data_IF_224967264267
#
_entry.id   IF_224967264267
#
_cell.length_a   1.000
_cell.length_b   1.000
_cell.length_c   1.000
_cell.angle_alpha   90.00
_cell.angle_beta   90.00
_cell.angle_gamma   90.00
#
_symmetry.space_group_name_H-M   'P 1'
#
loop_
_entity.id
_entity.type
_entity.pdbx_description
1 polymer ?
#
# COMPACT_ATOMS: atom_id res chain seq x y z
N UNK A 1 -16.71 -34.20 29.70
CA UNK A 1 -15.33 -34.56 30.50
C UNK A 1 -14.58 -35.15 29.33
N UNK A 2 -13.36 -33.73 28.68
CA UNK A 2 -12.81 -32.91 29.56
C UNK A 2 -12.48 -31.50 28.56
N UNK A 3 -12.59 -30.43 29.17
CA UNK A 3 -12.17 -29.03 28.25
C UNK A 3 -11.17 -29.05 28.00
N UNK A 4 -10.00 -28.60 27.51
CA UNK A 4 -9.05 -27.12 27.54
C UNK A 4 -8.50 -26.82 26.41
N UNK A 5 -8.62 -25.57 25.92
CA UNK A 5 -8.19 -24.30 26.47
C UNK A 5 -7.14 -24.26 25.15
N UNK A 6 -7.30 -22.87 24.85
CA UNK A 6 -6.28 -22.72 23.61
C UNK A 6 -5.05 -21.49 24.01
N UNK A 7 -3.79 -21.14 23.91
CA UNK A 7 -2.96 -20.07 24.24
C UNK A 7 -2.67 -18.97 23.23
N UNK A 8 -3.37 -18.00 23.47
CA UNK A 8 -2.94 -16.58 22.90
C UNK A 8 -1.46 -16.19 23.10
N UNK A 9 -0.42 -15.51 22.83
CA UNK A 9 0.52 -14.84 23.26
C UNK A 9 1.54 -14.44 21.92
N UNK A 10 2.04 -13.49 21.13
CA UNK A 10 2.33 -12.67 21.75
C UNK A 10 3.33 -11.17 20.95
N UNK A 11 2.59 -9.97 21.44
CA UNK A 11 2.97 -8.75 20.40
C UNK A 11 4.38 -8.66 21.02
N UNK A 12 5.25 -8.25 19.39
CA UNK A 12 6.48 -7.97 19.29
C UNK A 12 6.85 -6.58 19.95
N UNK A 13 7.02 -6.30 20.61
CA UNK A 13 7.67 -4.94 20.74
C UNK A 13 8.80 -4.14 19.77
N UNK A 14 8.56 -3.39 18.63
CA UNK A 14 9.64 -2.94 17.61
C UNK A 14 9.77 -1.64 18.85
N UNK A 15 11.12 -1.54 18.59
CA UNK A 15 12.00 -0.44 19.33
C UNK A 15 12.50 0.55 18.52
N UNK A 16 12.00 2.30 18.72
CA UNK A 16 12.69 3.10 17.81
C UNK A 16 14.17 3.54 18.14
N UNK A 17 15.28 3.38 16.85
CA UNK A 17 16.33 3.70 17.02
C UNK A 17 16.66 5.06 17.25
N UNK A 18 17.82 5.45 18.17
CA UNK A 18 18.40 6.21 18.11
C UNK A 18 18.97 7.30 17.47
N UNK A 19 18.40 8.46 17.76
CA UNK A 19 18.84 9.92 17.06
C UNK A 19 19.50 10.80 18.24
N UNK A 20 20.87 10.78 17.74
CA UNK A 20 21.95 12.16 18.01
C UNK A 20 21.52 13.40 17.87
N UNK A 21 21.24 14.31 18.30
CA UNK A 21 22.06 15.91 17.92
C UNK A 21 21.79 16.64 19.25
N UNK A 22 23.12 17.27 19.14
CA UNK A 22 23.55 18.95 19.13
C UNK A 22 23.08 19.44 20.87
N UNK A 23 24.19 19.43 21.43
CA UNK A 23 24.15 20.30 22.17
C UNK A 23 24.00 21.56 22.57
N UNK A 24 23.31 22.15 22.95
CA UNK A 24 23.30 24.20 23.49
C UNK A 24 23.67 24.48 24.78
N UNK A 25 24.77 24.86 25.21
CA UNK A 25 24.69 25.69 26.23
C UNK A 25 24.49 27.20 26.81
N UNK A 26 23.60 27.24 27.70
CA UNK A 26 23.34 28.29 28.36
C UNK A 26 24.06 28.82 29.45
N UNK A 27 24.71 29.02 29.48
CA UNK A 27 25.39 29.99 30.79
C UNK A 27 24.99 30.73 31.51
N UNK A 28 25.15 30.11 33.20
CA UNK A 28 24.52 30.93 34.63
C UNK A 28 25.54 31.75 34.70
N UNK A 29 24.60 33.14 34.86
CA UNK A 29 25.05 34.26 35.99
C UNK A 29 24.87 35.01 37.44
N UNK A 30 25.73 34.36 38.08
CA UNK A 30 25.37 35.26 39.54
C UNK A 30 24.71 36.15 39.75
N UNK A 31 24.29 36.37 41.54
CA UNK A 31 24.58 37.35 42.29
C UNK A 31 23.41 37.68 43.46
N UNK A 32 23.42 38.03 44.62
CA UNK A 32 23.23 37.21 45.72
C UNK A 32 22.22 37.88 47.19
N UNK A 33 22.17 37.46 47.67
CA UNK A 33 22.00 38.47 49.20
C UNK A 33 21.20 38.71 50.19
N UNK A 34 20.85 37.87 51.15
CA UNK A 34 20.81 38.42 52.32
C UNK A 34 18.63 37.74 52.82
N UNK A 35 18.82 36.85 54.03
CA UNK A 35 18.38 37.62 55.23
C UNK A 35 17.24 36.86 55.49
N UNK A 36 17.11 36.01 56.73
CA UNK A 36 16.08 36.27 57.82
C UNK A 36 14.49 35.50 57.88
N UNK A 37 14.20 34.84 58.92
CA UNK A 37 13.36 34.43 59.22
C UNK A 37 12.32 34.30 59.13
N UNK A 38 12.10 32.75 59.76
CA UNK A 38 10.61 32.54 60.63
C UNK A 38 9.58 31.90 59.85
N UNK A 39 9.84 30.40 59.91
CA UNK A 39 8.16 29.77 60.47
C UNK A 39 7.16 29.67 60.03
N UNK A 40 6.53 28.59 58.90
CA UNK A 40 5.57 28.22 59.28
C UNK A 40 5.49 26.66 58.28
N UNK A 41 5.42 25.41 59.25
CA UNK A 41 5.25 24.43 58.66
C UNK A 41 3.69 24.58 58.11
N UNK A 42 3.39 24.36 56.69
CA UNK A 42 1.96 24.26 56.49
C UNK A 42 2.72 23.05 55.41
N UNK A 43 2.62 21.94 56.19
CA UNK A 43 2.65 20.76 55.42
C UNK A 43 1.45 20.31 54.10
N UNK A 44 1.68 20.00 52.96
CA UNK A 44 0.75 19.38 52.39
C UNK A 44 -0.14 20.38 51.15
N UNK A 45 0.63 21.01 50.46
CA UNK A 45 -0.02 21.64 49.17
C UNK A 45 0.85 20.79 47.81
N UNK A 46 0.56 19.83 47.12
CA UNK A 46 0.99 19.21 45.77
C UNK A 46 -0.59 18.57 45.26
N UNK A 47 -1.16 19.40 44.61
CA UNK A 47 -2.18 18.37 43.74
C UNK A 47 -2.32 19.81 42.55
N UNK A 48 -2.20 19.38 41.42
CA UNK A 48 -2.71 20.02 40.15
C UNK A 48 -2.17 21.36 39.37
N UNK A 49 -0.81 21.00 38.46
CA UNK A 49 -1.18 21.42 37.89
C UNK A 49 -0.91 20.96 36.40
N UNK A 50 -2.97 20.98 35.85
CA UNK A 50 -2.94 20.36 34.48
C UNK A 50 -2.32 20.70 33.39
N UNK A 51 -2.59 19.76 32.22
CA UNK A 51 -2.39 19.96 30.89
C UNK A 51 -1.60 20.70 30.00
N UNK A 52 -0.35 20.41 29.83
CA UNK A 52 0.20 20.56 28.53
C UNK A 52 -0.48 19.51 27.75
N UNK A 53 -1.31 20.43 26.16
CA UNK A 53 -1.79 20.01 25.07
C UNK A 53 -0.30 19.57 24.32
N UNK A 54 -0.42 18.31 24.12
CA UNK A 54 0.54 17.54 23.03
C UNK A 54 -0.10 18.04 21.92
N UNK A 55 0.00 18.79 20.95
CA UNK A 55 -0.97 19.14 19.44
C UNK A 55 0.79 18.09 18.76
N UNK A 56 0.16 16.72 18.78
CA UNK A 56 0.37 15.60 17.87
C UNK A 56 0.14 15.56 16.67
N UNK A 57 0.60 16.64 15.85
CA UNK A 57 0.36 16.60 14.37
C UNK A 57 0.17 15.37 13.05
N UNK A 58 -0.83 14.66 13.40
CA UNK A 58 -1.04 13.24 13.15
C UNK A 58 -0.49 13.52 11.66
N UNK A 59 0.18 13.20 11.06
CA UNK A 59 0.79 13.54 9.41
C UNK A 59 0.25 12.41 8.98
N UNK A 60 -0.63 12.35 8.28
CA UNK A 60 -1.67 11.09 7.60
C UNK A 60 -0.27 11.05 6.21
N UNK A 61 0.38 9.43 7.32
CA UNK A 61 1.29 8.98 6.20
C UNK A 61 0.32 8.61 4.54
N UNK A 62 1.09 9.22 3.85
CA UNK A 62 0.81 8.93 2.06
C UNK A 62 0.91 7.90 2.21
N UNK A 63 0.43 6.80 1.22
CA UNK A 63 1.32 5.74 1.05
C UNK A 63 2.93 5.95 0.18
N UNK A 64 3.35 5.57 0.41
CA UNK A 64 5.14 5.71 -0.17
C UNK A 64 4.94 4.63 -1.45
N UNK A 65 5.79 5.51 -2.93
CA UNK A 65 5.65 4.54 -3.93
C UNK A 65 6.55 4.16 -3.76
N UNK A 66 7.53 2.79 -4.30
CA UNK A 66 8.89 2.20 -4.50
C UNK A 66 8.95 1.84 -5.58
N UNK A 67 10.15 1.85 -6.70
CA UNK A 67 10.56 1.72 -7.79
C UNK A 67 11.27 -0.22 -7.02
N UNK A 68 10.76 -0.96 -7.63
CA UNK A 68 11.42 -2.44 -7.75
C UNK A 68 12.18 -2.72 -8.58
N UNK A 69 12.80 -3.24 -8.86
CA UNK A 69 13.39 -4.26 -9.90
C UNK A 69 13.05 -5.94 -10.01
N UNK A 70 12.46 -6.28 -9.92
CA UNK A 70 12.47 -8.21 -9.31
C UNK A 70 10.75 -8.68 -10.20
N UNK A 71 10.87 -9.71 -10.50
CA UNK A 71 9.86 -10.35 -10.93
C UNK A 71 8.75 -10.21 -9.94
N UNK A 72 7.88 -9.73 -10.74
CA UNK A 72 6.19 -9.60 -10.32
C UNK A 72 5.14 -10.27 -11.24
N UNK A 73 4.02 -10.35 -10.73
CA UNK A 73 2.45 -10.09 -11.26
C UNK A 73 2.18 -9.00 -12.01
N UNK A 74 1.74 -8.64 -13.00
CA UNK A 74 0.77 -7.69 -14.14
C UNK A 74 -0.09 -8.17 -13.83
N UNK A 75 -0.68 -7.69 -13.19
CA UNK A 75 -2.52 -7.66 -13.08
C UNK A 75 -3.33 -6.73 -13.82
N UNK A 76 -2.45 -4.77 -14.22
CA UNK A 76 -3.61 -4.37 -14.37
C UNK A 76 -4.77 -4.39 -15.72
N UNK A 77 -4.48 -5.69 -16.36
CA UNK A 77 -5.77 -6.11 -17.34
C UNK A 77 -6.03 -7.33 -16.90
N UNK A 78 -6.01 -7.85 -15.48
CA UNK A 78 -6.25 -9.05 -15.46
C UNK A 78 -7.88 -9.53 -15.09
N UNK A 79 -8.75 -10.40 -15.97
CA UNK A 79 -9.97 -10.98 -15.68
C UNK A 79 -9.87 -11.79 -14.65
N UNK A 80 -11.16 -11.05 -13.55
CA UNK A 80 -10.85 -11.69 -12.19
C UNK A 80 -12.44 -12.26 -11.97
N UNK A 81 -12.18 -13.83 -11.06
CA UNK A 81 -13.22 -14.26 -10.31
C UNK A 81 -13.43 -14.16 -9.09
N UNK A 82 -14.54 -13.60 -8.84
CA UNK A 82 -15.15 -13.96 -7.15
C UNK A 82 -15.06 -14.93 -6.21
N UNK A 83 -14.45 -15.03 -5.56
CA UNK A 83 -13.69 -16.42 -4.59
C UNK A 83 -15.24 -17.09 -4.08
N UNK A 84 -15.99 -18.23 -4.34
CA UNK A 84 -17.12 -18.76 -3.42
C UNK A 84 -16.85 -18.85 -1.97
N UNK A 85 -17.61 -18.27 -1.43
CA UNK A 85 -17.46 -17.89 0.02
C UNK A 85 -17.03 -17.03 0.63
N UNK A 86 -16.60 -16.15 -0.42
CA UNK A 86 -15.99 -15.12 0.62
C UNK A 86 -16.45 -13.69 -0.43
N UNK A 87 -17.23 -13.11 -0.54
CA UNK A 87 -17.28 -12.03 -1.27
C UNK A 87 -16.47 -10.52 -1.41
N UNK A 88 -15.45 -10.85 -0.38
CA UNK A 88 -14.61 -9.90 -0.32
C UNK A 88 -13.26 -9.65 -1.37
N UNK A 89 -12.89 -11.60 -1.68
CA UNK A 89 -11.99 -11.57 -2.64
C UNK A 89 -12.21 -11.83 -3.78
N UNK A 90 -11.50 -11.96 -5.18
CA UNK A 90 -11.15 -12.29 -6.22
C UNK A 90 -10.57 -12.55 -6.38
N UNK A 91 -10.07 -13.43 -7.78
CA UNK A 91 -8.90 -14.69 -8.27
C UNK A 91 -8.28 -13.75 -9.35
N UNK A 92 -7.61 -13.61 -9.52
CA UNK A 92 -6.93 -12.72 -10.80
C UNK A 92 -6.17 -13.53 -11.53
N UNK A 93 -6.49 -13.79 -12.72
CA UNK A 93 -5.18 -15.13 -13.63
C UNK A 93 -4.47 -13.24 -14.35
N UNK A 94 -2.84 -13.25 -14.36
CA UNK A 94 -2.25 -12.27 -13.96
C UNK A 94 -0.82 -12.78 -14.89
N UNK A 95 -0.38 -11.66 -15.97
CA UNK A 95 1.17 -12.03 -16.80
C UNK A 95 2.12 -11.96 -15.06
N UNK A 96 3.31 -13.34 -15.43
CA UNK A 96 4.24 -13.25 -14.43
C UNK A 96 5.40 -12.58 -15.54
N UNK A 97 6.34 -11.01 -15.00
CA UNK A 97 6.56 -10.11 -15.63
C UNK A 97 7.85 -10.02 -14.91
N UNK A 98 8.98 -9.41 -15.06
CA UNK A 98 10.43 -9.02 -15.07
C UNK A 98 10.44 -7.24 -15.48
N UNK A 99 10.82 -6.68 -14.42
CA UNK A 99 11.71 -5.21 -15.02
C UNK A 99 11.07 -4.07 -13.66
N UNK A 100 11.31 -2.98 -14.31
CA UNK A 100 11.11 -2.00 -13.03
C UNK A 100 9.34 -2.20 -13.01
N UNK A 101 9.20 -2.09 -11.62
CA UNK A 101 7.70 -2.01 -11.21
C UNK A 101 7.35 -1.36 -10.20
N UNK A 102 6.35 -0.58 -9.64
CA UNK A 102 5.72 0.34 -9.00
C UNK A 102 5.01 -0.50 -7.59
N UNK A 103 5.60 -0.50 -6.66
CA UNK A 103 4.79 -0.58 -5.63
C UNK A 103 4.44 0.12 -4.08
N UNK A 104 3.51 -0.09 -3.11
CA UNK A 104 3.29 0.31 -2.44
C UNK A 104 3.68 0.41 -0.80
N UNK A 105 4.61 -0.53 -0.74
CA UNK A 105 5.64 -1.12 -0.16
C UNK A 105 6.59 -1.50 -0.62
N UNK A 106 7.20 -1.37 0.66
CA UNK A 106 9.26 -1.22 0.66
C UNK A 106 9.16 -3.11 -0.22
N UNK A 107 10.16 -2.43 -1.20
CA UNK A 107 10.55 -3.82 -2.28
C UNK A 107 11.16 -5.35 -1.46
N UNK A 108 11.61 -5.37 -0.39
CA UNK A 108 12.56 -6.36 0.23
C UNK A 108 11.11 -6.81 1.02
N UNK A 109 9.75 -6.61 1.57
CA UNK A 109 8.81 -7.18 1.86
C UNK A 109 7.94 -8.15 0.63
N UNK A 110 8.23 -7.82 -0.47
CA UNK A 110 7.55 -8.22 -1.68
C UNK A 110 8.60 -9.36 -2.64
N UNK A 111 9.67 -10.04 -2.22
CA UNK A 111 10.56 -10.46 -3.04
C UNK A 111 9.72 -11.69 -3.41
N UNK A 112 9.89 -12.37 -4.63
CA UNK A 112 9.47 -13.45 -5.13
C UNK A 112 9.87 -14.50 -4.16
N UNK A 113 9.84 -15.84 -4.12
CA UNK A 113 10.05 -16.92 -3.21
C UNK A 113 9.55 -18.29 -3.76
N UNK A 114 10.27 -19.31 -2.99
CA UNK A 114 9.79 -20.46 -3.38
C UNK A 114 9.84 -21.62 -2.11
N UNK A 115 8.36 -22.05 -1.20
CA UNK A 115 8.41 -22.76 -0.26
C UNK A 115 9.28 -24.23 -0.87
N UNK A 116 8.97 -24.86 0.56
CA UNK A 116 9.69 -26.51 0.40
C UNK A 116 8.79 -27.37 -0.31
N UNK A 117 7.83 -27.24 -0.63
CA UNK A 117 7.20 -27.73 -2.06
C UNK A 117 7.08 -27.33 -3.36
N UNK A 118 8.15 -26.37 -3.32
CA UNK A 118 8.35 -25.81 -5.09
C UNK A 118 7.40 -24.79 -5.58
N UNK A 119 6.52 -24.39 -4.16
CA UNK A 119 5.15 -23.33 -5.14
C UNK A 119 6.04 -21.76 -4.84
N UNK A 120 5.87 -21.45 -5.92
CA UNK A 120 6.50 -20.12 -6.42
C UNK A 120 5.53 -19.11 -5.86
N UNK A 121 6.31 -18.03 -5.06
CA UNK A 121 4.98 -17.15 -4.78
C UNK A 121 5.67 -15.87 -5.42
N UNK A 122 4.83 -14.73 -5.46
CA UNK A 122 5.08 -13.03 -5.50
C UNK A 122 4.26 -12.23 -5.73
N UNK A 123 4.22 -11.14 -5.66
CA UNK A 123 3.23 -10.43 -5.87
C UNK A 123 2.78 -8.92 -6.60
N UNK A 124 1.67 -8.81 -7.08
CA UNK A 124 1.46 -8.01 -8.32
C UNK A 124 1.45 -6.58 -7.56
N UNK A 125 2.09 -6.28 -9.10
CA UNK A 125 3.06 -4.74 -8.83
C UNK A 125 2.61 -3.91 -10.47
N UNK A 126 2.33 -3.08 -9.79
CA UNK A 126 1.77 -2.14 -11.48
C UNK A 126 3.59 -1.54 -11.84
N UNK A 127 3.28 -1.90 -13.50
CA UNK A 127 4.07 -1.36 -14.66
C UNK A 127 3.55 -1.22 -15.96
N UNK A 128 4.33 0.23 -16.37
CA UNK A 128 4.23 0.67 -17.76
C UNK A 128 4.27 -0.24 -19.15
N UNK A 129 4.56 -1.68 -18.96
CA UNK A 129 5.21 -2.60 -19.78
C UNK A 129 4.06 -3.07 -20.53
N UNK A 130 2.58 -3.28 -19.85
CA UNK A 130 1.63 -3.20 -20.76
C UNK A 130 0.94 -2.92 -21.98
N UNK A 131 1.23 -1.35 -21.49
CA UNK A 131 0.66 -0.61 -22.47
C UNK A 131 1.78 -0.39 -23.63
N UNK A 132 2.87 -0.68 -23.27
CA UNK A 132 3.93 -0.64 -24.38
C UNK A 132 3.61 -2.04 -25.92
N UNK A 133 2.38 -2.88 -25.32
CA UNK A 133 1.50 -4.01 -25.86
C UNK A 133 0.37 -3.57 -26.68
N UNK A 134 0.08 -2.36 -26.66
CA UNK A 134 -1.05 -1.54 -27.03
C UNK A 134 -2.50 -1.84 -26.72
N UNK A 135 -2.48 -2.02 -25.07
CA UNK A 135 -3.43 -2.11 -23.98
C UNK A 135 -3.73 -0.38 -24.07
N UNK A 136 -4.98 -0.64 -23.67
CA UNK A 136 -5.87 0.83 -23.55
C UNK A 136 -6.29 1.31 -22.30
N UNK A 137 -6.35 1.82 -21.80
CA UNK A 137 -7.02 2.05 -20.52
C UNK A 137 -8.36 2.30 -20.38
N UNK A 138 -8.96 2.20 -20.03
CA UNK A 138 -10.55 1.73 -19.95
C UNK A 138 -11.13 2.54 -18.43
N UNK A 139 -11.87 3.67 -18.84
CA UNK A 139 -12.62 4.04 -16.80
C UNK A 139 -13.48 3.85 -16.91
N UNK A 140 -14.19 3.14 -15.88
CA UNK A 140 -15.19 2.58 -15.40
C UNK A 140 -15.84 3.44 -14.34
N UNK A 141 -17.13 3.91 -14.71
CA UNK A 141 -17.88 4.19 -13.49
C UNK A 141 -17.92 3.46 -11.67
N UNK A 142 -17.75 4.44 -11.00
CA UNK A 142 -18.39 4.19 -9.89
C UNK A 142 -19.89 3.65 -10.08
N UNK A 143 -19.78 2.33 -8.61
CA UNK A 143 -21.20 1.72 -8.38
C UNK A 143 -20.94 0.34 -9.32
N UNK A 144 -19.88 -0.05 -9.30
CA UNK A 144 -19.72 -1.28 -10.15
C UNK A 144 -18.35 -2.05 -9.73
N UNK A 145 -18.17 -3.20 -9.30
CA UNK A 145 -17.37 -3.91 -9.16
C UNK A 145 -16.10 -3.99 -9.47
N UNK A 146 -14.62 -3.88 -8.80
CA UNK A 146 -13.62 -4.17 -9.54
C UNK A 146 -12.37 -5.13 -8.38
N UNK A 147 -11.72 -5.02 -8.65
CA UNK A 147 -10.74 -5.39 -8.17
C UNK A 147 -9.33 -4.95 -7.78
N UNK A 148 -8.95 -4.58 -6.35
CA UNK A 148 -7.00 -4.17 -5.99
C UNK A 148 -6.69 -5.36 -5.83
N UNK A 149 -5.50 -5.20 -6.72
CA UNK A 149 -4.52 -6.37 -6.69
C UNK A 149 -3.21 -5.65 -6.60
N UNK A 150 -2.76 -4.40 -6.38
CA UNK A 150 -1.71 -3.63 -5.94
C UNK A 150 -0.93 -4.39 -4.54
N UNK A 151 -0.10 -5.18 -4.41
CA UNK A 151 1.06 -5.55 -3.65
C UNK A 151 -0.22 -7.16 -3.03
N UNK A 152 -0.70 -7.49 -3.97
CA UNK A 152 -1.58 -8.28 -3.10
C UNK A 152 -0.45 -9.75 -3.46
N UNK A 153 -0.47 -10.91 -2.72
CA UNK A 153 0.07 -12.45 -2.86
C UNK A 153 -0.55 -12.94 -3.98
N UNK A 154 0.37 -13.44 -4.85
CA UNK A 154 0.06 -14.29 -6.38
C UNK A 154 1.02 -15.79 -5.86
N UNK A 155 0.43 -16.70 -6.35
CA UNK A 155 0.91 -18.09 -6.86
C UNK A 155 1.37 -18.18 -8.47
N UNK A 156 2.19 -18.36 -8.85
CA UNK A 156 2.62 -18.79 -10.12
C UNK A 156 1.74 -20.11 -10.40
N UNK A 157 1.36 -20.21 -11.44
CA UNK A 157 0.96 -21.32 -12.32
C UNK A 157 2.38 -22.21 -12.51
N UNK A 158 2.35 -23.54 -11.57
CA UNK A 158 3.23 -24.50 -12.16
C UNK A 158 3.03 -24.87 -13.35
N UNK A 159 1.63 -25.57 -14.14
CA UNK A 159 1.79 -25.66 -15.65
C UNK A 159 2.59 -24.64 -16.75
N UNK A 160 2.24 -23.11 -16.03
CA UNK A 160 2.36 -22.19 -17.06
C UNK A 160 3.50 -20.88 -16.20
N UNK A 161 4.59 -21.25 -16.10
CA UNK A 161 5.43 -20.12 -15.17
C UNK A 161 5.22 -18.70 -15.39
N UNK A 162 4.41 -18.58 -16.90
CA UNK A 162 4.34 -16.97 -16.96
C UNK A 162 2.90 -16.78 -16.89
N UNK A 163 2.02 -17.13 -15.62
CA UNK A 163 0.72 -16.86 -15.30
C UNK A 163 1.03 -16.90 -13.60
N UNK A 164 0.53 -16.40 -13.17
CA UNK A 164 -0.09 -16.37 -11.70
C UNK A 164 -1.48 -15.98 -11.31
N UNK A 165 -1.58 -16.31 -10.19
CA UNK A 165 -3.10 -16.11 -9.71
C UNK A 165 -3.56 -15.29 -8.47
N UNK A 166 -3.52 -14.32 -8.57
CA UNK A 166 -3.22 -13.21 -7.28
C UNK A 166 -4.92 -13.22 -6.27
N UNK A 167 -4.76 -13.11 -5.48
CA UNK A 167 -6.28 -13.01 -3.97
C UNK A 167 -6.21 -11.70 -3.90
N UNK A 168 -7.06 -11.09 -4.70
CA UNK A 168 -7.41 -9.36 -5.13
C UNK A 168 -8.61 -8.98 -4.34
N UNK A 169 -8.33 -7.91 -3.59
CA UNK A 169 -9.44 -7.11 -2.96
C UNK A 169 -10.71 -6.69 -3.71
N UNK A 170 -11.68 -7.11 -3.71
CA UNK A 170 -13.05 -6.64 -3.99
C UNK A 170 -13.27 -5.32 -3.96
N UNK A 171 -13.61 -4.31 -4.52
CA UNK A 171 -13.82 -3.00 -4.39
C UNK A 171 -15.49 -2.41 -4.77
N UNK A 172 -15.91 -1.66 -4.61
CA UNK A 172 -17.58 -1.56 -4.91
C UNK A 172 -17.70 0.23 -5.11
N UNK A 173 -16.79 0.62 -4.78
CA UNK A 173 -16.62 2.65 -4.74
C UNK A 173 -15.72 3.59 -5.38
N UNK A 174 -16.27 4.39 -6.15
CA UNK A 174 -15.18 4.83 -6.79
C UNK A 174 -14.95 4.69 -8.39
N UNK A 175 -14.75 5.98 -8.89
CA UNK A 175 -14.45 5.91 -10.13
C UNK A 175 -13.36 5.13 -10.59
N UNK A 176 -13.18 4.08 -11.46
CA UNK A 176 -11.78 3.38 -11.17
C UNK A 176 -11.28 2.72 -12.70
N UNK A 177 -10.00 2.39 -13.26
CA UNK A 177 -9.55 2.59 -14.27
C UNK A 177 -8.87 1.17 -14.41
N UNK A 178 -9.14 0.26 -15.68
CA UNK A 178 -8.36 -0.98 -15.91
C UNK A 178 -8.05 -0.96 -17.28
N UNK A 179 -6.63 -1.80 -17.40
CA UNK A 179 -6.05 -1.77 -19.01
C UNK A 179 -6.98 -3.22 -19.55
N UNK A 180 -7.99 -3.47 -18.72
CA UNK A 180 -8.97 -4.86 -19.21
C UNK A 180 -9.62 -4.64 -20.22
N UNK A 181 -10.98 -5.46 -20.31
CA UNK A 181 -12.22 -4.83 -21.19
C UNK A 181 -11.81 -4.36 -22.80
N UNK A 182 -10.75 -4.43 -23.05
CA UNK A 182 -10.87 -3.99 -24.64
C UNK A 182 -11.38 -2.53 -24.79
N UNK A 183 -11.65 -1.95 -23.94
CA UNK A 183 -12.44 -0.59 -24.31
C UNK A 183 -13.92 -0.81 -24.78
N UNK A 184 -14.18 -1.98 -24.14
CA UNK A 184 -15.73 -2.34 -23.99
C UNK A 184 -16.37 -1.77 -22.59
N UNK A 185 -16.88 -0.40 -22.39
CA UNK A 185 -17.33 -0.01 -21.61
C UNK A 185 -18.44 -0.79 -21.10
N UNK A 186 -19.02 -2.07 -21.70
CA UNK A 186 -20.30 -2.97 -21.18
C UNK A 186 -19.35 -3.91 -20.01
N UNK A 187 -18.50 -3.93 -20.46
CA UNK A 187 -17.87 -5.04 -19.13
C UNK A 187 -17.56 -4.91 -18.01
N UNK A 188 -17.33 -3.13 -17.80
CA UNK A 188 -17.15 -2.63 -16.42
C UNK A 188 -18.64 -3.43 -15.37
N UNK A 189 -19.93 -3.57 -16.26
CA UNK A 189 -20.87 -3.99 -15.04
C UNK A 189 -20.81 -5.78 -15.15
N UNK A 190 -20.61 -6.53 -15.83
CA UNK A 190 -20.22 -7.76 -16.40
C UNK A 190 -19.16 -8.89 -15.91
N UNK A 191 -18.34 -8.14 -15.80
CA UNK A 191 -16.37 -8.77 -15.71
C UNK A 191 -16.22 -7.86 -14.37
N UNK A 192 -15.28 -8.67 -13.01
CA UNK A 192 -14.47 -8.07 -12.34
C UNK A 192 -13.28 -8.27 -12.82
N UNK A 193 -12.69 -6.79 -13.14
CA UNK A 193 -11.63 -6.36 -13.74
C UNK A 193 -10.45 -5.86 -12.72
N UNK A 194 -9.17 -6.55 -12.58
CA UNK A 194 -8.06 -5.77 -11.51
C UNK A 194 -8.44 -4.14 -12.02
N UNK A 195 -7.91 -3.16 -11.02
CA UNK A 195 -7.82 -1.79 -11.36
C UNK A 195 -7.35 -1.27 -10.25
N UNK A 196 -7.32 -0.09 -10.82
CA UNK A 196 -7.27 1.33 -9.60
C UNK A 196 -8.08 2.26 -9.69
N UNK A 197 -7.97 3.34 -8.49
CA UNK A 197 -8.95 4.66 -8.73
C UNK A 197 -7.82 5.39 -9.40
N UNK A 198 -8.41 6.94 -10.04
CA UNK A 198 -8.25 7.24 -10.82
C UNK A 198 -7.06 8.22 -11.01
N UNK A 199 -7.02 8.52 -9.67
CA UNK A 199 -5.77 9.62 -9.00
C UNK A 199 -4.45 8.08 -8.63
N UNK A 200 -4.59 7.11 -8.25
CA UNK A 200 -3.40 6.52 -7.76
C UNK A 200 -2.92 5.81 -9.32
N UNK A 201 -3.49 5.43 -10.20
CA UNK A 201 -2.92 4.96 -11.22
C UNK A 201 -2.17 6.15 -11.90
N UNK A 202 -2.83 7.65 -11.80
CA UNK A 202 -2.19 8.34 -12.47
C UNK A 202 -0.89 8.95 -11.63
N UNK A 203 -0.65 9.06 -10.35
CA UNK A 203 0.07 8.65 -9.21
C UNK A 203 1.03 7.82 -9.59
N UNK A 204 0.92 6.86 -9.83
CA UNK A 204 2.17 5.18 -10.14
C UNK A 204 2.31 5.65 -11.78
N UNK A 205 1.80 6.34 -12.73
CA UNK A 205 2.29 6.77 -13.97
C UNK A 205 3.13 7.44 -13.99
N UNK A 206 3.14 8.49 -13.07
CA UNK A 206 4.17 9.84 -13.53
C UNK A 206 5.24 9.58 -12.11
N UNK A 207 5.34 8.15 -10.91
CA UNK A 207 6.16 7.70 -10.42
C UNK A 207 6.83 7.15 -11.14
N UNK A 208 6.27 5.87 -11.87
CA UNK A 208 7.31 5.27 -13.31
C UNK A 208 7.94 6.12 -14.16
N UNK A 209 7.05 6.76 -15.03
CA UNK A 209 7.36 7.71 -15.83
C UNK A 209 9.35 8.85 -15.05
N UNK A 210 8.92 9.18 -14.17
CA UNK A 210 9.97 9.80 -13.12
C UNK A 210 11.47 9.13 -12.38
N UNK A 211 10.75 7.96 -12.16
CA UNK A 211 11.90 6.75 -11.76
C UNK A 211 12.89 6.32 -12.56
N UNK A 212 11.90 6.50 -13.82
CA UNK A 212 12.67 5.38 -15.09
C UNK A 212 13.32 6.17 -16.07
N UNK A 213 13.34 7.68 -15.74
CA UNK A 213 13.87 8.34 -16.69
C UNK A 213 13.24 9.01 -18.42
N UNK A 214 11.70 8.40 -18.07
CA UNK A 214 10.99 8.20 -19.13
C UNK A 214 10.24 10.00 -19.15
N UNK A 215 10.57 10.65 -20.52
CA UNK A 215 9.87 11.85 -21.15
C UNK A 215 8.37 11.43 -21.49
N UNK A 216 7.92 10.66 -21.84
CA UNK A 216 6.46 10.26 -22.62
C UNK A 216 5.91 8.83 -21.97
N UNK A 217 4.60 9.05 -21.46
CA UNK A 217 4.05 7.67 -21.05
C UNK A 217 3.14 6.84 -22.47
N UNK A 218 3.92 5.37 -22.47
CA UNK A 218 3.20 4.52 -23.24
C UNK A 218 1.51 4.27 -23.10
N UNK A 219 1.13 4.68 -22.06
CA UNK A 219 -0.06 5.01 -21.41
C UNK A 219 -0.98 5.82 -22.60
N UNK A 220 -2.06 5.02 -23.04
CA UNK A 220 -2.99 5.46 -24.23
C UNK A 220 -4.65 5.21 -23.25
N UNK A 221 -5.82 6.22 -23.52
CA UNK A 221 -6.83 5.87 -22.59
C UNK A 221 -8.02 5.45 -24.23
N UNK A 222 -8.78 4.79 -23.91
CA UNK A 222 -9.91 4.32 -24.44
C UNK A 222 -10.68 5.19 -25.14
N UNK A 223 -11.54 5.90 -25.94
CA UNK A 223 -12.64 7.28 -25.93
C UNK A 223 -13.24 6.50 -25.13
N UNK A 224 -13.77 8.18 -25.11
CA UNK A 224 -14.98 8.32 -23.77
C UNK A 224 -16.40 7.58 -24.93
N UNK A 225 -16.93 6.91 -23.66
CA UNK A 225 -18.38 6.52 -24.60
C UNK A 225 -19.29 7.41 -25.25
N UNK A 226 -19.83 7.09 -26.60
CA UNK A 226 -20.68 8.08 -26.88
C UNK A 226 -21.59 8.28 -26.14
N UNK A 227 -22.18 9.75 -25.82
CA UNK A 227 -23.42 9.94 -24.81
C UNK A 227 -24.72 9.40 -25.56
#
# INVERSE_FOLDING_TARGET
>A
MTSNEAPCYGLAHYRPANRNSSTALITSTLYPGASLMRGFDVRVAFALAGLMAVCASIASARAENYLCQQQFALCTSAPCIPQPGNPKVAMCMCAVEDGPNLATQPCDTLKPSTDANGIRSLYSQFALKQFASGLKTLKCPSGTPWTWCLNKPCTVDPADPTKAICACDIVRTGEWITAGGNCDAGTCKTAYWSGAPVSDFNDGIDFLLKSTNRSESPVTYCPAPAK
#
